data_IF_533160870587
#
_entry.id   IF_533160870587
#
_cell.length_a   1.000
_cell.length_b   1.000
_cell.length_c   1.000
_cell.angle_alpha   90.00
_cell.angle_beta   90.00
_cell.angle_gamma   90.00
#
_symmetry.space_group_name_H-M   'P 1'
#
loop_
_entity.id
_entity.type
_entity.pdbx_description
1 polymer ?
#
# COMPACT_ATOMS: atom_id res chain seq x y z
N UNK A 1 -35.73 -5.43 -68.26
CA UNK A 1 -34.88 -4.31 -67.44
C UNK A 1 -35.15 -4.42 -65.84
N UNK A 2 -36.16 -5.23 -65.51
CA UNK A 2 -36.32 -5.36 -63.93
C UNK A 2 -35.75 -5.90 -62.64
N UNK A 3 -35.06 -6.97 -63.79
CA UNK A 3 -34.17 -7.91 -62.51
C UNK A 3 -33.06 -7.71 -62.03
N UNK A 4 -32.10 -6.73 -62.04
CA UNK A 4 -31.03 -6.41 -61.50
C UNK A 4 -31.01 -5.53 -60.21
N UNK A 5 -31.94 -4.78 -59.75
CA UNK A 5 -32.68 -4.24 -58.56
C UNK A 5 -33.14 -5.35 -57.58
N UNK A 6 -33.41 -6.16 -57.66
CA UNK A 6 -34.21 -6.89 -56.70
C UNK A 6 -32.40 -7.83 -55.94
N UNK A 7 -31.76 -8.24 -57.02
CA UNK A 7 -30.40 -8.59 -56.90
C UNK A 7 -29.25 -7.59 -55.98
N UNK A 8 -29.22 -6.21 -56.42
CA UNK A 8 -28.69 -5.65 -56.13
C UNK A 8 -29.23 -5.03 -54.76
N UNK A 9 -30.50 -5.47 -54.06
CA UNK A 9 -30.81 -5.35 -52.66
C UNK A 9 -31.06 -6.40 -51.69
N UNK A 10 -30.78 -7.45 -52.22
CA UNK A 10 -30.52 -8.77 -51.92
C UNK A 10 -28.68 -8.69 -51.37
N UNK A 11 -27.61 -8.27 -52.16
CA UNK A 11 -26.37 -8.44 -51.84
C UNK A 11 -26.14 -7.21 -50.91
N UNK A 12 -26.89 -5.89 -50.71
CA UNK A 12 -26.92 -5.16 -50.04
C UNK A 12 -27.50 -4.97 -48.56
N UNK A 13 -28.13 -5.91 -48.73
CA UNK A 13 -28.79 -6.33 -47.83
C UNK A 13 -27.70 -7.62 -46.49
N UNK A 14 -27.62 -8.67 -47.60
CA UNK A 14 -26.68 -9.60 -46.94
C UNK A 14 -24.99 -8.90 -46.78
N UNK A 15 -24.88 -7.87 -47.33
CA UNK A 15 -23.48 -7.17 -46.56
C UNK A 15 -23.79 -7.03 -45.30
N UNK A 16 -24.97 -5.96 -45.27
CA UNK A 16 -25.37 -5.15 -43.59
C UNK A 16 -25.61 -6.27 -42.99
N UNK A 17 -26.22 -7.32 -43.02
CA UNK A 17 -26.44 -8.65 -42.14
C UNK A 17 -24.63 -8.99 -41.65
N UNK A 18 -23.81 -9.44 -42.52
CA UNK A 18 -22.45 -9.98 -42.21
C UNK A 18 -21.91 -8.03 -41.33
N UNK A 19 -22.04 -7.02 -41.84
CA UNK A 19 -20.95 -6.16 -41.09
C UNK A 19 -21.92 -6.22 -39.73
N UNK A 20 -22.97 -6.39 -39.38
CA UNK A 20 -23.96 -6.30 -38.46
C UNK A 20 -23.82 -7.76 -37.63
N UNK A 21 -23.59 -8.67 -37.77
CA UNK A 21 -23.19 -9.96 -37.09
C UNK A 21 -21.64 -9.98 -36.51
N UNK A 22 -20.52 -9.51 -37.40
CA UNK A 22 -19.12 -9.31 -37.44
C UNK A 22 -18.89 -8.31 -36.22
N UNK A 23 -19.85 -7.11 -36.19
CA UNK A 23 -20.02 -6.36 -35.42
C UNK A 23 -20.10 -6.46 -34.34
N UNK A 24 -21.54 -7.23 -33.90
CA UNK A 24 -21.86 -8.05 -32.56
C UNK A 24 -20.30 -9.34 -32.06
N UNK A 25 -20.04 -10.23 -33.07
CA UNK A 25 -19.34 -10.97 -32.74
C UNK A 25 -18.21 -10.63 -31.92
N UNK A 26 -17.75 -9.47 -32.97
CA UNK A 26 -16.37 -8.62 -32.45
C UNK A 26 -16.71 -8.13 -31.33
N UNK A 27 -17.92 -7.34 -30.93
CA UNK A 27 -18.08 -6.60 -29.35
C UNK A 27 -18.43 -7.75 -28.34
N UNK A 28 -18.93 -9.04 -28.81
CA UNK A 28 -19.12 -9.80 -27.80
C UNK A 28 -17.67 -10.62 -27.28
N UNK A 29 -16.95 -10.73 -28.39
CA UNK A 29 -15.22 -11.39 -27.96
C UNK A 29 -14.61 -10.00 -27.42
N UNK A 30 -14.72 -9.02 -27.81
CA UNK A 30 -13.50 -7.93 -27.46
C UNK A 30 -14.25 -6.64 -26.66
N UNK A 31 -15.89 -6.49 -26.61
CA UNK A 31 -16.22 -5.90 -25.74
C UNK A 31 -16.38 -4.12 -26.29
N UNK A 32 -15.93 -4.07 -27.36
CA UNK A 32 -15.85 -2.84 -28.14
C UNK A 32 -16.13 -3.22 -29.63
N UNK A 33 -17.00 -1.79 -30.23
CA UNK A 33 -17.41 -1.51 -31.46
C UNK A 33 -15.83 -1.21 -31.64
N UNK A 34 -15.38 -1.60 -32.75
CA UNK A 34 -14.42 -1.14 -33.52
C UNK A 34 -14.57 0.40 -34.14
N UNK A 35 -14.89 1.76 -33.02
CA UNK A 35 -15.02 2.90 -33.30
C UNK A 35 -14.16 3.66 -34.07
N UNK A 36 -14.70 3.61 -35.63
CA UNK A 36 -13.73 4.77 -36.46
C UNK A 36 -13.42 6.05 -35.80
N UNK A 37 -12.57 5.85 -34.84
CA UNK A 37 -12.19 7.65 -34.30
C UNK A 37 -10.29 6.90 -33.65
N UNK A 38 -9.37 7.93 -33.74
CA UNK A 38 -7.80 8.37 -33.81
C UNK A 38 -7.13 7.10 -32.75
N UNK A 39 -7.83 6.29 -32.34
CA UNK A 39 -7.22 4.65 -32.17
C UNK A 39 -5.75 4.84 -32.20
N UNK A 40 -4.84 4.56 -31.37
CA UNK A 40 -3.60 4.13 -31.81
C UNK A 40 -3.43 2.79 -32.00
N UNK A 41 -4.16 1.37 -31.64
CA UNK A 41 -4.63 0.42 -32.47
C UNK A 41 -5.10 0.14 -33.60
N UNK A 42 -4.45 0.35 -34.35
CA UNK A 42 -5.03 0.25 -35.97
C UNK A 42 -4.33 -0.91 -36.54
N UNK A 43 -4.92 -1.13 -37.86
CA UNK A 43 -4.35 -2.31 -38.77
C UNK A 43 -3.18 -2.16 -39.07
N UNK A 44 -2.23 -0.85 -39.47
CA UNK A 44 -0.60 -0.20 -39.49
C UNK A 44 0.15 -0.73 -38.37
N UNK A 45 -0.37 -0.60 -37.53
CA UNK A 45 0.30 -0.88 -35.67
C UNK A 45 0.54 -2.26 -35.16
N UNK A 46 -0.90 -2.82 -35.61
CA UNK A 46 -0.85 -4.71 -35.43
C UNK A 46 0.05 -5.13 -36.53
N UNK A 47 -0.04 -4.76 -37.58
CA UNK A 47 0.78 -5.15 -38.45
C UNK A 47 2.31 -4.98 -38.12
N UNK A 48 2.55 -3.58 -37.81
CA UNK A 48 4.20 -3.56 -37.19
C UNK A 48 4.50 -4.69 -36.12
N UNK A 49 3.73 -4.35 -35.06
CA UNK A 49 3.68 -5.13 -33.49
C UNK A 49 4.14 -7.11 -34.20
N UNK A 50 3.12 -7.78 -35.32
CA UNK A 50 3.13 -8.58 -35.66
C UNK A 50 4.51 -9.04 -36.62
N UNK A 51 5.13 -7.54 -36.88
CA UNK A 51 6.35 -8.01 -37.36
C UNK A 51 7.62 -8.03 -36.74
N UNK A 52 7.35 -6.78 -35.61
CA UNK A 52 8.44 -7.26 -34.01
C UNK A 52 8.54 -8.45 -33.95
N UNK A 53 7.35 -9.00 -33.38
CA UNK A 53 7.05 -10.25 -32.79
C UNK A 53 7.99 -11.58 -33.69
N UNK A 54 7.70 -11.23 -35.51
CA UNK A 54 8.17 -12.30 -36.16
C UNK A 54 10.14 -12.35 -35.57
N UNK A 55 10.49 -11.17 -35.65
CA UNK A 55 11.81 -10.64 -35.60
C UNK A 55 12.92 -11.13 -34.86
N UNK A 56 12.03 -10.83 -33.40
CA UNK A 56 11.81 -11.85 -32.02
C UNK A 56 12.57 -13.34 -32.12
N UNK A 57 11.23 -14.09 -32.33
CA UNK A 57 10.97 -15.07 -32.75
C UNK A 57 12.34 -15.92 -33.23
N UNK A 58 12.57 -15.00 -34.67
CA UNK A 58 13.12 -15.80 -35.45
C UNK A 58 15.03 -15.74 -35.05
N UNK A 59 15.18 -14.55 -34.25
CA UNK A 59 16.92 -14.20 -34.26
C UNK A 59 17.05 -13.62 -32.73
N UNK A 60 16.43 -13.49 -31.69
CA UNK A 60 16.57 -13.25 -30.31
C UNK A 60 17.07 -14.62 -29.82
N UNK A 61 18.38 -15.09 -28.79
CA UNK A 61 19.31 -15.70 -28.71
C UNK A 61 18.18 -16.83 -27.98
N UNK A 62 17.06 -16.73 -27.01
CA UNK A 62 16.41 -17.61 -26.13
C UNK A 62 14.74 -17.39 -26.74
N UNK A 63 14.26 -18.75 -25.76
CA UNK A 63 13.03 -18.68 -26.25
C UNK A 63 12.23 -17.18 -25.08
N UNK A 64 11.37 -16.79 -26.23
CA UNK A 64 10.35 -15.70 -26.00
C UNK A 64 8.72 -16.63 -25.66
N UNK A 65 8.22 -16.06 -25.08
CA UNK A 65 7.02 -16.77 -24.82
C UNK A 65 5.78 -15.54 -25.25
N UNK A 66 4.84 -16.20 -25.89
CA UNK A 66 3.76 -14.69 -26.66
C UNK A 66 3.23 -13.84 -25.94
N UNK A 67 2.46 -14.38 -24.56
CA UNK A 67 2.32 -13.93 -23.27
C UNK A 67 2.66 -13.09 -22.55
N UNK A 68 4.35 -12.67 -22.95
CA UNK A 68 5.14 -12.38 -22.10
C UNK A 68 5.51 -10.98 -22.91
N UNK A 69 5.53 -11.17 -24.07
CA UNK A 69 5.18 -10.55 -25.35
C UNK A 69 4.33 -9.25 -25.21
N UNK A 70 3.16 -9.37 -25.08
CA UNK A 70 1.97 -9.31 -24.89
C UNK A 70 1.49 -8.42 -23.68
N UNK A 71 2.35 -8.51 -22.46
CA UNK A 71 2.54 -8.09 -21.26
C UNK A 71 3.36 -6.81 -21.22
N UNK A 72 4.26 -7.29 -22.21
CA UNK A 72 5.26 -6.43 -22.47
C UNK A 72 4.80 -5.31 -23.64
N UNK A 73 3.82 -4.79 -24.12
CA UNK A 73 2.96 -4.17 -24.87
C UNK A 73 1.93 -3.28 -24.07
N UNK A 74 1.47 -4.00 -23.14
CA UNK A 74 0.56 -3.35 -22.22
C UNK A 74 1.23 -2.72 -21.74
N UNK A 75 2.42 -2.86 -21.08
CA UNK A 75 3.32 -2.49 -19.91
C UNK A 75 4.02 -1.03 -20.71
N UNK A 76 4.41 -1.08 -21.97
CA UNK A 76 5.13 -0.35 -23.07
C UNK A 76 3.79 1.07 -23.47
N UNK A 77 2.53 0.58 -23.10
CA UNK A 77 1.49 1.55 -23.04
C UNK A 77 1.18 3.02 -21.85
N UNK A 78 1.66 2.13 -21.14
CA UNK A 78 1.66 2.87 -19.94
C UNK A 78 2.87 3.45 -19.78
N UNK A 79 3.87 2.77 -19.82
CA UNK A 79 5.29 3.48 -19.87
C UNK A 79 5.62 4.54 -20.66
N UNK A 80 4.94 5.09 -21.92
CA UNK A 80 4.77 6.12 -22.71
C UNK A 80 4.07 7.26 -22.35
N UNK A 81 3.73 7.04 -21.16
CA UNK A 81 3.00 8.69 -20.00
C UNK A 81 4.03 9.25 -19.73
N UNK A 82 5.54 8.64 -19.47
CA UNK A 82 6.54 9.13 -18.73
C UNK A 82 6.05 9.42 -16.90
N UNK A 83 5.17 8.77 -16.79
CA UNK A 83 4.61 9.11 -15.26
C UNK A 83 5.22 7.67 -14.73
N UNK A 84 5.89 7.72 -13.77
CA UNK A 84 6.40 6.52 -12.54
C UNK A 84 5.13 5.95 -11.96
N UNK A 85 4.33 6.59 -11.90
CA UNK A 85 3.22 5.89 -11.43
C UNK A 85 2.30 5.50 -11.73
N UNK A 86 2.21 5.71 -12.60
CA UNK A 86 1.16 4.91 -13.73
C UNK A 86 1.77 3.22 -14.47
N UNK A 87 0.72 2.28 -13.97
CA UNK A 87 1.54 1.38 -14.89
C UNK A 87 0.18 0.38 -15.45
N UNK A 88 0.71 -0.96 -15.61
CA UNK A 88 0.08 -1.71 -16.30
C UNK A 88 0.43 -2.90 -14.82
N UNK A 89 -0.29 -3.62 -14.80
CA UNK A 89 -0.19 -4.66 -13.57
C UNK A 89 -0.78 -6.20 -14.41
N UNK A 90 -0.12 -7.20 -14.51
CA UNK A 90 -0.20 -8.89 -14.58
C UNK A 90 -1.75 -8.80 -13.61
N UNK A 91 -1.91 -10.40 -14.36
CA UNK A 91 -3.02 -11.06 -12.56
C UNK A 91 -2.50 -11.00 -11.79
N UNK A 92 -1.19 -11.81 -11.54
CA UNK A 92 -0.49 -11.84 -10.43
C UNK A 92 -0.01 -10.99 -9.36
N UNK A 93 0.36 -9.49 -10.53
CA UNK A 93 0.98 -8.41 -10.05
C UNK A 93 -0.19 -7.42 -9.54
N UNK A 94 -1.25 -7.74 -9.98
CA UNK A 94 -2.83 -7.05 -9.96
C UNK A 94 -2.91 -7.40 -8.36
N UNK A 95 -2.80 -8.50 -8.16
CA UNK A 95 -3.52 -9.56 -6.85
C UNK A 95 -2.55 -9.18 -5.93
N UNK A 96 -1.30 -9.19 -5.84
CA UNK A 96 -0.24 -8.53 -4.96
C UNK A 96 -0.48 -7.33 -5.03
N UNK A 97 -0.64 -6.41 -5.50
CA UNK A 97 -1.33 -5.04 -5.07
C UNK A 97 -2.23 -4.82 -4.67
N UNK A 98 -3.29 -5.50 -4.59
CA UNK A 98 -4.44 -5.70 -3.83
C UNK A 98 -4.48 -6.00 -2.45
N UNK A 99 -3.91 -7.22 -2.31
CA UNK A 99 -3.09 -7.87 -1.47
C UNK A 99 -2.44 -6.73 -0.07
N UNK A 100 -1.87 -6.29 -0.57
CA UNK A 100 -0.97 -4.97 -0.22
C UNK A 100 -2.13 -4.20 0.36
N UNK A 101 -2.84 -3.09 -0.51
CA UNK A 101 -3.77 -2.29 -0.49
C UNK A 101 -4.81 -2.77 0.83
N UNK A 102 -5.23 -3.82 0.62
CA UNK A 102 -5.89 -3.94 1.68
C UNK A 102 -5.69 -4.16 3.21
N UNK A 103 -4.16 -4.75 3.35
CA UNK A 103 -3.68 -5.03 4.06
C UNK A 103 -3.81 -6.47 4.85
N UNK A 104 -4.49 -7.03 3.81
CA UNK A 104 -4.96 -8.45 4.21
C UNK A 104 -4.48 -9.63 3.27
N UNK A 105 -4.44 -10.77 3.69
CA UNK A 105 -3.69 -11.78 3.04
C UNK A 105 -3.94 -13.12 3.91
N UNK A 106 -3.86 -14.47 2.67
CA UNK A 106 -4.01 -15.42 3.46
C UNK A 106 -2.90 -16.23 3.91
N UNK A 107 -3.07 -16.71 4.86
CA UNK A 107 -1.52 -16.75 6.13
C UNK A 107 -1.70 -17.21 7.17
N UNK A 108 -0.76 -17.60 7.85
CA UNK A 108 -0.74 -18.01 9.60
C UNK A 108 -0.63 -16.89 10.41
N UNK A 109 -0.30 -15.71 9.69
CA UNK A 109 -0.38 -14.42 10.85
C UNK A 109 1.44 -14.53 11.32
N UNK A 110 2.37 -14.85 10.83
CA UNK A 110 3.59 -14.47 11.78
C UNK A 110 4.54 -13.37 10.53
N UNK A 111 5.35 -13.11 11.32
CA UNK A 111 6.61 -12.47 10.12
C UNK A 111 7.82 -13.37 10.86
N UNK A 112 8.87 -13.54 10.14
CA UNK A 112 9.97 -14.94 10.10
C UNK A 112 11.45 -14.25 9.42
N UNK A 113 12.32 -14.52 10.40
CA UNK A 113 13.92 -13.76 10.00
C UNK A 113 14.58 -14.78 9.83
N UNK A 114 15.09 -14.65 8.71
CA UNK A 114 16.55 -15.88 8.46
C UNK A 114 17.91 -15.03 8.57
N UNK A 115 18.60 -16.34 9.27
CA UNK A 115 19.78 -15.60 9.46
C UNK A 115 20.61 -15.97 7.91
N UNK A 116 21.64 -15.08 7.66
CA UNK A 116 22.14 -14.89 6.35
C UNK A 116 23.13 -16.27 6.42
N UNK A 117 23.56 -16.56 7.34
CA UNK A 117 24.87 -17.15 7.82
C UNK A 117 24.06 -18.64 7.88
N UNK A 118 23.65 -18.87 9.08
CA UNK A 118 23.04 -20.53 9.40
C UNK A 118 22.13 -21.09 8.69
N UNK A 119 21.35 -19.95 8.23
CA UNK A 119 20.13 -20.06 7.58
C UNK A 119 19.15 -20.50 8.46
N UNK A 120 18.74 -20.39 9.48
CA UNK A 120 17.93 -20.19 10.65
C UNK A 120 16.70 -19.58 10.75
N UNK A 121 15.52 -20.23 10.82
CA UNK A 121 13.96 -18.95 10.58
C UNK A 121 13.76 -18.89 11.81
N UNK A 122 13.57 -17.91 12.16
CA UNK A 122 13.25 -17.60 13.63
C UNK A 122 11.97 -16.54 13.43
N UNK A 123 10.75 -16.67 14.49
CA UNK A 123 9.82 -16.04 14.14
C UNK A 123 10.23 -15.15 14.70
N UNK A 124 9.95 -13.85 14.02
CA UNK A 124 10.58 -12.79 14.52
C UNK A 124 9.50 -12.08 15.34
N UNK A 125 7.96 -12.16 14.77
CA UNK A 125 6.60 -11.66 15.55
C UNK A 125 5.28 -12.29 15.00
N UNK A 126 4.39 -12.68 16.00
CA UNK A 126 3.36 -13.45 15.78
C UNK A 126 2.30 -12.15 16.32
N UNK A 127 1.23 -12.44 15.58
CA UNK A 127 0.42 -11.03 15.08
C UNK A 127 -0.90 -11.95 16.21
N UNK A 128 -1.28 -10.87 16.81
CA UNK A 128 -2.32 -10.95 17.70
C UNK A 128 -3.86 -11.03 17.00
N UNK A 129 -4.26 -12.30 17.55
CA UNK A 129 -5.38 -13.02 16.96
C UNK A 129 -5.48 -13.98 15.98
N UNK A 130 -4.09 -14.37 15.35
CA UNK A 130 -3.96 -15.09 14.19
C UNK A 130 -3.92 -16.56 14.61
N UNK A 131 -3.98 -17.33 13.13
CA UNK A 131 -4.11 -18.76 13.41
C UNK A 131 -2.64 -18.81 13.99
N UNK A 132 -1.19 -18.81 13.95
CA UNK A 132 -0.28 -18.98 14.25
C UNK A 132 -0.59 -18.81 15.91
N UNK A 133 -0.65 -17.46 16.33
CA UNK A 133 -0.81 -17.41 17.83
C UNK A 133 -1.84 -18.39 18.30
N UNK A 134 -2.86 -18.63 18.12
CA UNK A 134 -4.29 -19.42 18.64
C UNK A 134 -3.51 -20.95 18.43
N UNK A 135 -2.43 -21.41 17.33
CA UNK A 135 -2.12 -22.82 17.79
C UNK A 135 -0.27 -23.10 18.74
N UNK A 136 -0.35 -21.42 18.98
CA UNK A 136 0.43 -21.44 20.39
C UNK A 136 2.15 -21.49 19.83
N UNK A 137 2.23 -21.01 18.71
CA UNK A 137 3.52 -20.28 18.19
C UNK A 137 3.77 -18.90 18.61
N UNK A 138 5.35 -18.65 18.83
CA UNK A 138 5.61 -17.54 20.04
C UNK A 138 6.57 -17.11 18.95
N UNK A 139 7.13 -15.49 19.35
CA UNK A 139 7.98 -15.02 19.07
C UNK A 139 9.23 -15.75 19.77
N UNK A 140 10.42 -15.81 19.07
CA UNK A 140 11.69 -15.88 19.44
C UNK A 140 11.64 -17.51 19.10
N UNK A 141 10.81 -18.54 18.74
CA UNK A 141 10.84 -19.82 18.24
C UNK A 141 10.85 -19.86 16.97
N UNK A 142 12.02 -21.11 16.89
CA UNK A 142 13.12 -21.31 15.71
C UNK A 142 12.36 -22.12 14.95
N UNK A 143 11.81 -21.90 13.74
CA UNK A 143 10.82 -22.77 12.43
C UNK A 143 12.03 -23.82 11.91
N UNK A 144 11.61 -25.05 12.65
CA UNK A 144 13.06 -26.41 12.35
C UNK A 144 12.14 -27.21 10.97
N UNK A 145 11.11 -27.39 10.84
CA UNK A 145 10.48 -28.05 9.59
C UNK A 145 9.18 -27.11 9.12
N UNK A 146 8.93 -27.14 7.74
CA UNK A 146 7.86 -26.51 7.57
C UNK A 146 7.29 -27.90 6.48
N UNK A 147 6.31 -28.71 7.02
CA UNK A 147 5.53 -30.41 6.47
C UNK A 147 6.62 -31.11 6.21
N UNK A 148 6.98 -31.17 5.27
CA UNK A 148 8.11 -32.65 5.66
C UNK A 148 9.60 -31.87 5.41
N UNK A 149 9.47 -30.63 5.05
CA UNK A 149 11.35 -30.47 4.34
C UNK A 149 11.70 -29.43 5.62
N UNK A 150 13.02 -29.24 5.85
CA UNK A 150 13.75 -29.02 7.28
C UNK A 150 14.01 -27.49 6.50
N UNK A 151 13.49 -26.37 7.67
CA UNK A 151 13.38 -24.95 7.20
C UNK A 151 14.65 -24.00 6.86
N UNK A 152 15.95 -24.43 7.10
CA UNK A 152 17.32 -24.16 6.98
C UNK A 152 17.43 -24.37 5.76
N UNK A 153 16.63 -25.13 4.62
CA UNK A 153 16.77 -25.81 3.17
C UNK A 153 16.07 -24.53 2.12
N UNK A 154 15.33 -23.91 2.95
CA UNK A 154 14.26 -23.26 2.33
C UNK A 154 14.69 -21.10 2.64
N UNK A 155 14.08 -20.60 1.44
CA UNK A 155 14.04 -19.52 1.55
C UNK A 155 12.86 -18.93 2.62
N UNK A 156 13.18 -17.90 3.27
CA UNK A 156 11.69 -17.22 3.57
C UNK A 156 10.52 -16.71 2.96
N UNK A 157 11.03 -16.66 1.55
CA UNK A 157 10.01 -16.19 0.56
C UNK A 157 9.50 -17.40 0.11
N UNK A 158 10.55 -18.68 -0.16
CA UNK A 158 9.54 -19.70 -0.82
C UNK A 158 8.82 -20.40 0.33
N UNK A 159 9.12 -20.49 1.85
CA UNK A 159 7.77 -20.67 2.91
C UNK A 159 6.84 -19.92 2.48
N UNK A 160 6.96 -18.63 2.13
CA UNK A 160 5.48 -16.86 2.59
C UNK A 160 5.03 -17.58 1.23
N UNK A 161 5.65 -17.88 -0.16
CA UNK A 161 4.80 -18.31 -1.27
C UNK A 161 4.00 -19.57 -1.06
N UNK A 162 4.69 -20.69 -0.52
CA UNK A 162 4.08 -21.70 -0.72
C UNK A 162 2.69 -21.58 0.51
N UNK A 163 2.70 -21.13 1.71
CA UNK A 163 1.80 -21.21 2.69
C UNK A 163 0.28 -20.25 2.08
N UNK A 164 0.90 -18.93 1.10
CA UNK A 164 -0.35 -17.91 0.24
C UNK A 164 -0.84 -18.74 -1.18
N UNK A 165 -0.27 -19.82 -1.30
CA UNK A 165 -0.47 -20.64 -2.30
C UNK A 165 -2.34 -21.41 -2.27
N UNK A 166 -2.41 -21.17 -1.18
CA UNK A 166 -3.82 -21.77 -0.90
C UNK A 166 -3.49 -23.13 -1.03
N UNK A 167 -2.67 -23.78 -1.95
CA UNK A 167 -2.50 -25.69 -1.87
C UNK A 167 -2.40 -26.57 -0.37
N UNK A 168 -2.10 -25.75 0.63
CA UNK A 168 -2.04 -26.64 1.81
C UNK A 168 -3.61 -26.46 2.88
N UNK A 169 -4.43 -27.56 2.94
CA UNK A 169 -5.47 -27.27 4.15
C UNK A 169 -4.95 -27.04 5.49
N UNK A 170 -3.55 -27.77 6.01
CA UNK A 170 -3.40 -27.28 6.76
C UNK A 170 -1.71 -27.76 6.75
N UNK A 171 -0.91 -26.53 7.68
CA UNK A 171 0.33 -26.46 7.81
C UNK A 171 0.69 -26.56 9.16
N UNK A 172 1.78 -27.81 8.65
CA UNK A 172 2.48 -28.57 9.70
C UNK A 172 4.08 -27.80 10.38
N UNK A 173 4.57 -27.11 11.00
CA UNK A 173 5.70 -26.86 11.78
C UNK A 173 6.21 -27.71 12.73
N UNK A 174 6.84 -27.60 12.77
CA UNK A 174 8.12 -28.24 13.99
C UNK A 174 8.75 -26.67 14.52
N UNK A 175 8.60 -26.56 15.55
CA UNK A 175 9.24 -25.61 16.43
C UNK A 175 10.22 -25.97 17.14
N UNK A 176 11.65 -25.42 17.40
CA UNK A 176 12.03 -25.33 18.66
C UNK A 176 12.30 -24.09 19.39
N UNK A 177 11.51 -24.31 21.16
CA UNK A 177 11.81 -23.46 21.95
C UNK A 177 12.40 -24.15 23.41
N UNK A 178 13.57 -23.25 23.41
CA UNK A 178 14.05 -23.25 24.93
C UNK A 178 14.99 -24.80 24.58
N UNK A 179 14.99 -25.49 23.12
CA UNK A 179 15.68 -26.96 22.99
C UNK A 179 14.79 -27.44 22.59
N UNK A 180 13.51 -27.57 23.08
CA UNK A 180 12.61 -28.64 23.16
C UNK A 180 11.70 -28.67 21.57
N UNK A 181 11.54 -29.20 21.11
CA UNK A 181 10.22 -29.49 20.10
C UNK A 181 9.26 -29.48 20.21
N UNK A 182 8.19 -28.35 19.57
CA UNK A 182 6.49 -28.22 19.61
C UNK A 182 6.41 -28.40 18.14
N UNK A 183 5.53 -29.40 17.80
CA UNK A 183 4.97 -29.67 16.86
C UNK A 183 3.14 -28.65 16.64
N UNK A 184 3.11 -27.86 16.17
CA UNK A 184 1.62 -27.46 15.67
C UNK A 184 1.45 -27.82 13.91
N UNK A 185 0.22 -27.52 14.09
CA UNK A 185 -0.99 -27.63 12.95
C UNK A 185 -1.59 -26.30 12.89
N UNK A 186 -1.34 -25.17 12.02
CA UNK A 186 -2.31 -24.33 11.25
C UNK A 186 -2.62 -23.96 10.13
N UNK A 187 -4.19 -23.48 10.55
CA UNK A 187 -4.86 -23.81 8.84
C UNK A 187 -4.78 -21.96 8.34
N UNK A 188 -4.02 -21.70 7.27
CA UNK A 188 -3.89 -20.64 6.85
C UNK A 188 -5.70 -20.08 6.56
N UNK A 189 -5.39 -18.59 7.03
CA UNK A 189 -6.94 -17.57 7.25
C UNK A 189 -6.54 -16.69 6.22
N UNK A 190 -7.58 -15.81 6.08
CA UNK A 190 -6.96 -14.34 5.95
C UNK A 190 -7.10 -13.83 7.42
N UNK A 191 -5.43 -13.28 7.39
CA UNK A 191 -4.76 -12.52 8.42
C UNK A 191 -4.73 -10.72 7.97
N UNK A 192 -5.00 -9.97 9.16
CA UNK A 192 -4.78 -8.71 8.73
C UNK A 192 -3.51 -8.09 8.85
N UNK A 193 -2.94 -7.68 8.45
CA UNK A 193 -1.57 -6.43 8.55
C UNK A 193 -1.84 -5.80 9.85
N UNK A 194 -1.06 -6.18 10.86
CA UNK A 194 -0.82 -5.12 12.21
C UNK A 194 0.78 -4.00 11.60
N UNK A 195 -0.31 -2.90 10.99
CA UNK A 195 -0.22 -1.37 10.39
C UNK A 195 0.67 -0.38 11.77
N UNK A 196 -0.24 -0.59 12.67
CA UNK A 196 -0.52 0.49 13.82
C UNK A 196 -0.01 -0.17 15.06
N UNK A 197 0.60 0.73 15.89
CA UNK A 197 1.58 0.26 16.59
C UNK A 197 1.45 1.77 18.13
N UNK A 198 1.84 0.94 18.96
CA UNK A 198 1.34 1.76 19.96
C UNK A 198 1.67 1.67 21.49
N UNK A 199 2.60 2.51 21.80
CA UNK A 199 3.07 2.08 23.52
C UNK A 199 3.03 3.50 24.06
N UNK A 200 2.83 3.17 25.72
CA UNK A 200 2.95 4.63 26.44
C UNK A 200 4.72 5.03 26.67
N UNK A 201 4.92 6.20 26.69
CA UNK A 201 6.26 6.90 26.78
C UNK A 201 6.59 7.69 28.20
N UNK A 202 7.52 7.89 29.14
CA UNK A 202 7.92 8.64 30.00
C UNK A 202 6.71 10.04 30.02
N UNK A 203 6.50 10.33 31.11
CA UNK A 203 5.62 11.60 31.60
C UNK A 203 4.23 11.36 30.92
N UNK A 204 3.62 9.97 31.14
CA UNK A 204 2.14 9.86 30.59
C UNK A 204 1.72 10.28 29.49
N UNK A 205 2.74 10.23 28.05
CA UNK A 205 2.53 10.65 27.08
C UNK A 205 2.51 9.11 26.21
N UNK A 206 1.38 9.29 25.21
CA UNK A 206 1.19 7.96 24.06
C UNK A 206 1.92 7.76 22.73
N UNK A 207 3.16 7.28 22.32
CA UNK A 207 3.71 7.16 20.97
C UNK A 207 2.66 6.32 20.10
N UNK A 208 1.87 6.56 18.94
CA UNK A 208 1.52 5.33 17.58
C UNK A 208 1.83 5.65 16.90
N UNK A 209 2.13 4.75 16.04
CA UNK A 209 2.95 4.47 14.78
C UNK A 209 2.32 4.06 13.69
N UNK A 210 2.14 4.95 12.95
CA UNK A 210 1.07 4.10 11.34
C UNK A 210 2.05 4.04 10.08
N UNK A 211 2.13 2.39 10.13
CA UNK A 211 3.45 2.11 8.80
C UNK A 211 2.91 2.13 7.59
N UNK A 212 1.61 2.16 7.23
CA UNK A 212 0.46 2.23 5.84
C UNK A 212 -0.35 2.66 6.25
N UNK A 213 -1.69 3.15 5.38
CA UNK A 213 -2.78 3.75 5.34
C UNK A 213 -3.58 2.37 4.62
N UNK A 214 -3.89 1.31 4.90
CA UNK A 214 -4.49 -0.08 4.76
C UNK A 214 -5.88 0.34 5.42
N UNK A 215 -6.36 -0.65 4.60
CA UNK A 215 -8.11 -0.49 4.53
C UNK A 215 -8.60 -0.85 6.68
N UNK A 216 -7.81 -1.23 7.07
CA UNK A 216 -7.60 -1.70 8.17
C UNK A 216 -7.18 -0.37 9.24
N UNK A 217 -6.53 -0.09 8.73
CA UNK A 217 -5.27 1.56 9.39
C UNK A 217 -6.52 2.39 10.53
N UNK A 218 -8.19 2.44 10.07
CA UNK A 218 -8.69 3.14 10.70
C UNK A 218 -9.49 2.39 11.98
N UNK A 219 -9.73 1.23 12.23
CA UNK A 219 -10.39 0.76 13.37
C UNK A 219 -8.26 0.32 14.71
N UNK A 220 -7.56 -0.18 13.79
CA UNK A 220 -6.72 -0.16 14.65
C UNK A 220 -6.13 0.97 15.24
N UNK A 221 -5.73 1.94 14.53
CA UNK A 221 -5.67 3.58 15.22
C UNK A 221 -6.72 3.70 16.26
N UNK A 222 -8.07 3.49 16.00
CA UNK A 222 -8.79 3.66 16.99
C UNK A 222 -9.06 2.51 17.91
N UNK A 223 -8.58 1.28 18.09
CA UNK A 223 -8.12 0.24 19.41
C UNK A 223 -7.25 0.81 20.32
N UNK A 224 -5.66 1.51 19.13
CA UNK A 224 -5.02 1.65 19.94
C UNK A 224 -5.18 3.14 20.70
N UNK A 225 -5.41 3.92 20.48
CA UNK A 225 -5.62 5.36 20.38
C UNK A 225 -6.72 5.22 21.91
N UNK A 226 -7.72 4.20 21.80
CA UNK A 226 -8.49 3.83 23.30
C UNK A 226 -7.71 3.33 24.24
N UNK A 227 -6.71 2.07 24.24
CA UNK A 227 -5.75 1.85 24.81
C UNK A 227 -5.15 2.89 25.72
N UNK A 228 -4.27 3.65 24.78
CA UNK A 228 -4.03 4.70 25.55
C UNK A 228 -4.33 5.66 26.54
N UNK A 229 -5.36 5.95 25.78
CA UNK A 229 -6.32 6.55 26.34
C UNK A 229 -6.47 6.35 28.05
N UNK A 230 -7.03 4.55 27.76
CA UNK A 230 -7.20 3.95 29.47
C UNK A 230 -5.80 3.61 30.37
N UNK A 231 -5.02 3.95 29.47
CA UNK A 231 -3.42 4.20 30.42
C UNK A 231 -3.46 5.44 30.78
N UNK A 232 -4.44 6.69 30.09
CA UNK A 232 -4.14 7.96 30.63
C UNK A 232 -3.16 8.95 30.06
N UNK A 233 -3.08 8.59 28.76
CA UNK A 233 -1.87 9.44 27.64
C UNK A 233 -2.39 11.29 27.77
N UNK A 234 -1.71 12.12 28.22
CA UNK A 234 -1.84 13.24 28.44
C UNK A 234 -1.96 13.98 27.41
N UNK A 235 -1.19 13.66 26.02
CA UNK A 235 -0.52 13.95 24.89
C UNK A 235 -0.12 12.59 24.21
N UNK A 236 -0.30 12.93 22.37
CA UNK A 236 0.25 12.28 21.55
C UNK A 236 0.74 11.45 20.37
N UNK A 237 2.02 11.27 20.58
CA UNK A 237 2.91 11.91 19.19
C UNK A 237 2.70 10.49 18.16
N UNK A 238 2.14 10.87 16.84
CA UNK A 238 1.50 9.96 15.76
C UNK A 238 3.08 10.25 14.64
N UNK A 239 3.47 8.90 14.73
CA UNK A 239 4.94 8.49 13.91
C UNK A 239 4.67 8.05 12.36
N UNK A 240 4.49 9.03 11.53
CA UNK A 240 4.37 8.62 10.23
C UNK A 240 5.69 8.88 9.21
N UNK A 241 6.73 8.54 10.06
CA UNK A 241 7.85 8.43 9.37
C UNK A 241 8.47 7.45 8.45
N UNK A 242 8.76 6.96 7.32
CA UNK A 242 8.77 5.82 6.21
C UNK A 242 7.42 5.54 5.68
N UNK A 243 6.19 6.26 5.96
CA UNK A 243 4.67 5.78 5.39
C UNK A 243 4.87 6.13 4.00
N UNK A 244 4.95 5.07 3.41
CA UNK A 244 4.89 5.39 1.80
C UNK A 244 3.57 6.67 1.56
N UNK A 245 2.48 5.69 2.24
CA UNK A 245 1.33 6.28 2.23
C UNK A 245 -0.14 5.53 2.17
N UNK A 246 -0.83 5.30 1.29
CA UNK A 246 -1.90 3.96 1.19
C UNK A 246 -3.18 5.17 0.71
N UNK A 247 -4.50 4.19 1.15
CA UNK A 247 -5.86 4.41 0.77
C UNK A 247 -6.21 5.76 1.05
N UNK A 248 -6.65 6.84 0.41
CA UNK A 248 -7.33 8.10 0.65
C UNK A 248 -8.48 7.61 1.24
N UNK A 249 -9.18 6.92 1.93
CA UNK A 249 -10.28 6.60 2.37
C UNK A 249 -10.04 5.84 3.86
N UNK A 250 -9.01 5.60 3.69
CA UNK A 250 -8.30 4.92 4.92
C UNK A 250 -7.74 6.49 5.87
N UNK A 251 -7.09 7.15 5.07
CA UNK A 251 -6.26 8.33 5.54
C UNK A 251 -7.39 9.08 6.51
N UNK A 252 -8.57 9.20 5.31
CA UNK A 252 -9.69 10.30 5.81
C UNK A 252 -10.57 10.08 6.94
N UNK A 253 -10.75 8.25 6.83
CA UNK A 253 -11.64 7.52 8.30
C UNK A 253 -10.58 7.73 9.44
N UNK A 254 -9.22 7.50 9.15
CA UNK A 254 -8.33 8.30 10.32
C UNK A 254 -8.46 9.22 11.04
N UNK A 255 -8.25 10.18 10.17
CA UNK A 255 -8.55 11.33 10.43
C UNK A 255 -10.02 11.88 11.41
N UNK A 256 -10.90 11.44 10.45
CA UNK A 256 -12.45 11.71 10.62
C UNK A 256 -12.29 11.47 12.61
N UNK A 257 -11.20 10.78 13.03
CA UNK A 257 -11.00 10.80 15.21
C UNK A 257 -10.45 11.40 15.20
N UNK A 258 -9.67 12.49 14.59
CA UNK A 258 -8.51 12.76 15.10
C UNK A 258 -9.07 14.86 14.63
N UNK A 259 -9.82 15.02 13.71
CA UNK A 259 -9.51 16.26 13.03
C UNK A 259 -10.88 17.23 14.02
N UNK A 260 -11.52 18.58 14.37
CA UNK A 260 -12.44 19.33 14.48
C UNK A 260 -13.53 18.59 12.67
N UNK A 261 -14.77 19.67 12.90
CA UNK A 261 -15.77 19.88 11.85
C UNK A 261 -14.79 20.78 10.59
N UNK A 262 -14.55 20.19 9.25
CA UNK A 262 -14.00 20.34 7.95
C UNK A 262 -13.45 19.83 7.01
N UNK A 263 -12.57 20.41 6.00
CA UNK A 263 -12.02 19.53 5.39
C UNK A 263 -10.79 18.96 5.71
N UNK A 264 -10.77 17.86 4.80
CA UNK A 264 -9.91 17.09 5.34
C UNK A 264 -8.52 16.94 3.70
N UNK A 265 -9.33 16.86 2.92
CA UNK A 265 -8.42 17.15 1.64
C UNK A 265 -9.45 16.96 0.38
N UNK A 266 -9.11 17.64 -0.62
CA UNK A 266 -10.14 17.68 -1.84
C UNK A 266 -9.20 17.14 -3.07
N UNK A 267 -9.52 16.83 -3.90
CA UNK A 267 -9.15 16.14 -5.22
C UNK A 267 -9.38 17.30 -6.78
N UNK A 268 -8.67 17.11 -7.41
CA UNK A 268 -9.37 18.13 -8.91
C UNK A 268 -8.47 17.09 -10.02
N UNK A 269 -9.37 16.41 -10.83
CA UNK A 269 -9.18 16.05 -11.95
C UNK A 269 -8.42 17.02 -13.39
N UNK A 270 -8.29 16.25 -14.38
CA UNK A 270 -7.89 17.09 -15.56
C UNK A 270 -8.94 17.97 -16.12
N UNK A 271 -10.08 17.83 -16.11
CA UNK A 271 -10.97 18.75 -16.35
C UNK A 271 -11.13 19.90 -15.38
N UNK A 272 -10.79 19.92 -13.80
CA UNK A 272 -11.54 20.79 -13.04
C UNK A 272 -12.32 20.46 -11.91
N UNK A 273 -13.15 18.97 -11.94
CA UNK A 273 -13.89 18.41 -11.26
C UNK A 273 -13.20 18.09 -9.85
N UNK A 274 -13.79 18.84 -8.78
CA UNK A 274 -13.22 18.66 -7.73
C UNK A 274 -14.41 17.63 -6.78
N UNK A 275 -13.28 16.89 -5.95
CA UNK A 275 -14.10 15.85 -4.69
C UNK A 275 -13.61 16.78 -3.53
N UNK A 276 -14.51 16.59 -2.72
CA UNK A 276 -14.12 16.77 -1.46
C UNK A 276 -14.25 15.67 -0.47
N UNK A 277 -13.41 15.95 0.63
CA UNK A 277 -13.25 14.96 1.51
C UNK A 277 -13.04 15.23 3.43
N UNK A 278 -14.09 15.41 3.99
CA UNK A 278 -14.89 16.48 4.86
C UNK A 278 -14.72 15.19 6.47
N UNK A 279 -14.41 16.55 7.45
CA UNK A 279 -14.89 15.72 8.74
C UNK A 279 -16.07 16.21 9.63
N UNK A 280 -16.74 15.20 9.97
CA UNK A 280 -17.93 15.99 10.95
C UNK A 280 -17.60 16.15 11.53
N UNK A 281 -16.28 16.49 12.89
CA UNK A 281 -15.81 16.56 13.88
C UNK A 281 -16.27 15.94 14.92
N UNK A 282 -16.57 14.49 15.01
CA UNK A 282 -17.78 13.87 16.15
C UNK A 282 -17.15 13.62 17.32
N UNK A 283 -15.79 13.47 17.00
CA UNK A 283 -14.82 12.81 18.18
C UNK A 283 -13.46 13.30 17.71
N UNK A 284 -13.05 14.49 17.94
CA UNK A 284 -11.91 15.15 17.91
C UNK A 284 -10.78 14.64 19.20
N UNK A 285 -9.57 14.77 18.60
CA UNK A 285 -8.46 14.52 19.88
C UNK A 285 -8.25 15.71 20.37
N UNK A 286 -8.53 15.80 21.87
CA UNK A 286 -8.54 16.94 22.96
C UNK A 286 -7.12 17.21 23.10
N UNK A 287 -6.50 15.78 23.47
CA UNK A 287 -4.85 16.04 24.12
C UNK A 287 -4.16 16.72 22.89
N UNK A 288 -3.17 17.25 23.30
CA UNK A 288 -2.05 18.06 22.67
C UNK A 288 -1.22 16.66 21.68
N UNK A 289 -1.00 17.38 20.69
CA UNK A 289 -0.62 15.74 19.55
C UNK A 289 0.62 17.24 18.43
N UNK A 290 1.65 15.64 18.67
CA UNK A 290 2.36 15.54 17.77
C UNK A 290 2.99 14.78 16.33
N UNK A 291 3.55 15.22 15.60
CA UNK A 291 3.29 14.12 14.51
C UNK A 291 4.75 14.44 14.01
N UNK A 292 5.02 12.93 14.02
CA UNK A 292 6.51 13.09 12.93
C UNK A 292 6.26 12.57 11.51
N UNK A 293 7.38 12.79 11.08
CA UNK A 293 7.70 13.21 9.34
C UNK A 293 9.04 13.13 8.96
N UNK A 294 9.49 12.52 7.83
CA UNK A 294 10.34 12.18 7.64
C UNK A 294 10.33 12.45 5.75
N UNK A 295 11.32 12.74 4.98
CA UNK A 295 11.31 12.51 3.40
C UNK A 295 10.78 11.61 2.35
N UNK A 296 10.64 10.06 3.28
CA UNK A 296 9.77 9.05 2.80
C UNK A 296 8.32 8.87 3.21
N UNK A 297 7.90 10.04 3.95
CA UNK A 297 6.68 10.04 4.39
C UNK A 297 5.93 11.05 3.08
N UNK A 298 4.90 10.08 2.98
CA UNK A 298 4.63 10.56 1.15
C UNK A 298 2.90 10.23 1.14
N UNK A 299 2.32 10.81 0.37
CA UNK A 299 0.46 10.49 -0.39
C UNK A 299 0.10 10.64 1.17
N UNK A 300 -0.77 9.76 1.18
CA UNK A 300 -1.73 9.44 2.09
C UNK A 300 -1.30 10.10 3.66
N UNK A 301 -0.13 9.74 3.84
CA UNK A 301 0.71 10.38 5.45
C UNK A 301 0.92 12.02 5.02
N UNK A 302 1.16 12.43 3.41
CA UNK A 302 1.17 13.80 3.90
C UNK A 302 -1.02 14.52 3.70
N UNK A 303 -0.89 13.60 2.87
CA UNK A 303 -2.59 14.51 3.77
C UNK A 303 -2.97 14.65 5.23
N UNK A 304 -2.31 13.54 5.49
CA UNK A 304 -2.61 13.16 7.51
C UNK A 304 -1.73 14.67 7.58
N UNK A 305 -0.40 14.11 7.42
CA UNK A 305 0.46 15.74 8.24
C UNK A 305 -0.33 16.74 7.62
N UNK A 306 -0.45 17.32 6.41
CA UNK A 306 -1.03 18.72 5.82
C UNK A 306 -2.07 19.06 6.40
N UNK A 307 -3.37 17.97 6.50
CA UNK A 307 -4.58 18.37 7.51
C UNK A 307 -4.41 18.18 8.73
N UNK A 308 -3.59 17.91 9.69
CA UNK A 308 -3.57 18.26 11.04
C UNK A 308 -2.57 19.90 11.40
N UNK A 309 -1.67 20.24 10.23
CA UNK A 309 -1.19 21.36 10.27
C UNK A 309 -1.96 22.36 9.82
N UNK A 310 -3.07 22.40 8.77
CA UNK A 310 -4.12 23.11 8.32
C UNK A 310 -4.78 23.80 9.19
N UNK A 311 -5.38 22.59 9.82
CA UNK A 311 -6.63 22.95 11.18
C UNK A 311 -5.66 23.58 12.34
N UNK A 312 -4.48 23.26 12.32
CA UNK A 312 -3.63 23.49 13.90
C UNK A 312 -3.50 22.49 14.93
N UNK A 313 -4.16 21.52 14.74
CA UNK A 313 -4.79 20.29 15.90
C UNK A 313 -3.21 20.07 16.25
N UNK A 314 -2.11 19.94 15.34
CA UNK A 314 -1.39 19.35 15.93
C UNK A 314 0.33 20.10 15.47
N UNK A 315 1.34 19.58 16.01
CA UNK A 315 2.91 20.15 15.52
C UNK A 315 3.67 19.31 14.60
N UNK A 316 3.60 19.61 13.52
CA UNK A 316 4.68 18.64 12.69
C UNK A 316 6.23 18.47 12.80
N UNK A 317 6.90 17.64 13.33
CA UNK A 317 8.53 17.57 13.60
C UNK A 317 9.17 16.47 13.35
N UNK A 318 10.24 16.92 12.47
CA UNK A 318 10.70 16.23 11.57
C UNK A 318 11.66 16.73 10.58
N UNK A 319 11.49 15.89 9.51
CA UNK A 319 12.31 16.67 8.00
C UNK A 319 10.95 16.55 6.92
N UNK A 320 11.03 17.68 5.98
CA UNK A 320 10.28 18.09 4.84
C UNK A 320 9.59 16.63 4.19
N UNK A 321 8.28 16.40 4.03
CA UNK A 321 8.34 15.35 3.33
C UNK A 321 8.11 14.72 1.81
N UNK A 322 7.95 13.69 1.29
CA UNK A 322 8.09 13.55 0.03
C UNK A 322 7.60 14.26 -1.27
N UNK A 323 6.52 14.71 -0.94
CA UNK A 323 6.01 15.61 -2.03
C UNK A 323 5.30 14.93 -3.51
N UNK A 324 4.76 13.67 -2.81
CA UNK A 324 3.46 13.02 -3.68
C UNK A 324 1.86 13.92 -3.74
N UNK A 325 1.92 14.56 -4.12
CA UNK A 325 0.37 15.39 -4.13
C UNK A 325 -0.55 14.76 -5.78
N UNK A 326 -0.23 13.45 -5.98
CA UNK A 326 -1.06 13.29 -6.92
C UNK A 326 -1.72 11.83 -6.84
N UNK A 327 -3.14 11.31 -7.17
CA UNK A 327 -3.84 10.85 -7.13
C UNK A 327 -4.01 9.56 -8.18
N UNK A 328 -3.61 7.99 -7.75
CA UNK A 328 -4.00 7.14 -8.58
C UNK A 328 -5.21 6.48 -8.45
N UNK A 329 -5.68 5.93 -10.08
CA UNK A 329 -7.08 4.82 -9.91
C UNK A 329 -6.87 4.14 -10.15
N UNK A 330 -7.13 2.81 -10.00
CA UNK A 330 -6.91 1.31 -10.22
C UNK A 330 -7.93 1.23 -11.06
N UNK A 331 -8.02 0.84 -12.29
CA UNK A 331 -8.92 0.44 -13.52
C UNK A 331 -8.62 -1.18 -13.65
N UNK A 332 -10.19 -2.52 -13.56
CA UNK A 332 -9.45 -3.95 -13.38
C UNK A 332 -10.20 -3.74 -15.35
N UNK A 333 -8.58 -4.77 -16.25
CA UNK A 333 -9.59 -5.05 -17.18
C UNK A 333 -10.61 -6.30 -17.77
N UNK A 334 -10.99 -7.25 -16.37
CA UNK A 334 -11.63 -7.89 -16.76
C UNK A 334 -11.02 -8.92 -16.81
N UNK A 335 -10.23 -9.30 -17.50
CA UNK A 335 -9.16 -10.33 -17.57
C UNK A 335 -8.12 -11.01 -15.92
N UNK A 336 -8.70 -10.28 -14.67
CA UNK A 336 -7.31 -10.38 -13.82
C UNK A 336 -6.60 -9.71 -14.06
N UNK A 337 -6.24 -8.77 -15.24
CA UNK A 337 -5.20 -7.55 -14.93
C UNK A 337 -5.78 -6.26 -15.12
N UNK A 338 -4.83 -5.27 -14.40
CA UNK A 338 -5.49 -4.01 -14.10
C UNK A 338 -4.66 -3.08 -14.41
N UNK A 339 -4.90 -1.50 -15.31
CA UNK A 339 -3.95 -0.64 -15.45
C UNK A 339 -4.44 0.21 -13.99
N UNK A 340 -3.38 1.08 -13.71
CA UNK A 340 -3.06 1.87 -12.42
C UNK A 340 -2.98 3.52 -13.62
N UNK A 341 -3.22 4.33 -13.17
CA UNK A 341 -2.79 5.89 -13.57
C UNK A 341 -2.93 6.87 -12.56
N UNK A 342 -2.11 7.98 -12.84
CA UNK A 342 -2.49 9.05 -12.26
C UNK A 342 -3.95 9.94 -13.03
N UNK A 343 -4.42 10.32 -12.21
CA UNK A 343 -6.30 10.87 -12.39
C UNK A 343 -6.19 12.00 -11.96
N UNK A 344 -6.00 12.55 -10.35
CA UNK A 344 -5.74 13.60 -9.99
C UNK A 344 -5.00 13.82 -8.98
N UNK A 345 -4.77 15.70 -8.96
CA UNK A 345 -3.62 16.07 -7.96
C UNK A 345 -4.86 16.35 -6.51
N UNK A 346 -4.08 16.07 -5.62
CA UNK A 346 -4.66 16.27 -4.38
C UNK A 346 -4.17 17.97 -3.21
N UNK A 347 -4.78 18.40 -2.79
CA UNK A 347 -4.71 20.01 -2.16
C UNK A 347 -5.36 19.40 -0.40
N UNK A 348 -4.60 20.19 0.54
CA UNK A 348 -4.02 20.36 2.10
C UNK A 348 -5.90 21.15 1.99
N UNK A 349 -6.57 21.55 2.92
CA UNK A 349 -7.91 22.09 3.35
C UNK A 349 -7.56 23.75 2.98
N UNK A 350 -6.22 24.05 2.96
CA UNK A 350 -5.80 25.27 2.56
C UNK A 350 -5.85 25.62 1.06
N UNK A 351 -5.55 24.69 0.34
CA UNK A 351 -5.75 24.67 -0.81
C UNK A 351 -3.77 24.37 -1.86
N UNK A 352 -3.16 23.89 -0.61
CA UNK A 352 -2.05 24.08 -0.97
C UNK A 352 -1.97 22.28 -2.00
N UNK A 353 -1.55 22.48 -3.09
CA UNK A 353 -0.64 21.45 -3.70
C UNK A 353 0.32 20.98 -3.77
N UNK A 354 1.20 19.92 -2.53
CA UNK A 354 2.44 19.67 -2.41
C UNK A 354 3.26 18.44 -3.61
N UNK A 355 2.76 18.51 -4.36
CA UNK A 355 3.23 17.68 -5.65
C UNK A 355 4.74 18.04 -6.21
N UNK A 356 6.12 17.17 -5.94
CA UNK A 356 7.32 18.22 -5.99
C UNK A 356 8.05 19.24 -4.58
N UNK A 357 6.67 19.05 -3.74
CA UNK A 357 7.39 19.91 -2.63
C UNK A 357 7.31 19.51 -1.23
N UNK A 358 6.25 18.37 -1.25
CA UNK A 358 5.97 18.49 0.20
C UNK A 358 5.87 18.96 1.45
N UNK A 359 5.73 18.74 2.53
CA UNK A 359 5.24 19.22 3.46
C UNK A 359 6.31 19.55 4.95
N UNK A 360 6.45 20.59 5.00
CA UNK A 360 7.93 21.25 6.03
C UNK A 360 7.22 21.15 7.46
N UNK A 361 7.46 20.74 8.02
CA UNK A 361 7.54 20.66 9.97
C UNK A 361 7.40 21.67 10.19
N UNK A 362 6.75 22.00 11.53
CA UNK A 362 6.89 23.21 12.32
C UNK A 362 8.07 23.27 12.89
N UNK A 363 8.88 22.23 13.38
CA UNK A 363 10.19 21.75 14.18
C UNK A 363 10.82 20.87 13.38
N UNK A 364 11.70 21.91 12.38
CA UNK A 364 13.04 20.92 11.45
C UNK A 364 13.97 20.43 12.40
N UNK A 365 14.11 18.69 12.37
CA UNK A 365 14.63 17.95 13.10
C UNK A 365 15.84 16.86 12.20
N UNK A 366 16.94 17.05 11.49
CA UNK A 366 17.13 15.91 10.04
C UNK A 366 17.60 15.25 11.05
N UNK A 367 17.62 13.78 10.61
CA UNK A 367 17.98 12.65 11.07
C UNK A 367 19.69 12.79 11.48
N UNK A 368 20.66 12.42 12.42
CA UNK A 368 21.65 12.23 12.13
C UNK A 368 22.55 11.75 11.08
N UNK A 369 23.14 11.97 10.33
CA UNK A 369 24.05 11.56 9.19
C UNK A 369 24.95 10.58 9.72
N UNK A 370 24.65 9.71 10.24
CA UNK A 370 26.13 8.40 10.69
C UNK A 370 25.81 7.06 9.93
N UNK A 371 26.49 7.38 8.74
CA UNK A 371 27.07 6.56 7.80
C UNK A 371 27.71 5.06 7.90
N UNK A 372 28.27 5.07 9.34
CA UNK A 372 28.82 4.21 10.11
C UNK A 372 27.93 3.05 10.61
N UNK A 373 26.57 3.88 10.24
CA UNK A 373 25.40 3.03 11.23
C UNK A 373 24.47 3.35 10.75
N UNK A 374 23.75 2.87 10.04
CA UNK A 374 22.52 3.31 9.49
C UNK A 374 21.45 2.48 10.41
N UNK A 375 20.85 3.45 11.61
CA UNK A 375 19.99 2.97 12.70
C UNK A 375 18.54 2.82 11.39
N UNK A 376 17.60 1.51 11.19
CA UNK A 376 16.67 2.01 10.89
C UNK A 376 15.38 2.31 11.88
N UNK A 377 14.47 2.98 11.68
CA UNK A 377 13.45 3.87 12.30
C UNK A 377 12.74 2.41 12.92
N UNK A 378 12.56 1.67 11.73
CA UNK A 378 12.03 0.17 12.51
C UNK A 378 12.25 -0.69 13.94
N UNK A 379 13.70 -0.21 14.06
CA UNK A 379 14.56 -0.96 14.99
C UNK A 379 14.11 -0.90 16.20
N UNK A 380 14.20 0.53 16.09
CA UNK A 380 13.98 1.82 17.42
C UNK A 380 12.65 1.20 17.98
N UNK A 381 11.66 1.04 17.88
CA UNK A 381 10.38 0.35 18.50
C UNK A 381 10.54 -1.02 19.43
N UNK A 382 12.05 -1.07 18.92
CA UNK A 382 11.77 -2.61 20.17
C UNK A 382 13.02 -2.38 21.25
N UNK A 383 13.31 -1.14 21.22
CA UNK A 383 14.27 -0.63 22.07
C UNK A 383 13.70 -0.26 23.21
N UNK A 384 14.17 -0.40 24.74
CA UNK A 384 14.00 0.24 25.70
C UNK A 384 13.94 1.51 25.44
N UNK A 385 12.50 2.17 25.84
CA UNK A 385 12.32 3.84 25.55
C UNK A 385 13.72 5.04 26.03
N UNK A 386 14.55 4.57 26.80
CA UNK A 386 15.30 5.43 27.16
C UNK A 386 16.62 5.41 26.00
N UNK A 387 16.74 4.38 26.06
CA UNK A 387 17.85 3.96 24.58
C UNK A 387 17.40 4.40 23.33
N UNK A 388 16.14 3.87 22.99
CA UNK A 388 15.69 4.79 22.14
C UNK A 388 15.49 6.35 21.83
N UNK A 389 15.27 7.10 23.29
CA UNK A 389 14.98 8.23 23.06
C UNK A 389 16.51 9.09 23.14
N UNK A 390 17.62 8.59 23.09
CA UNK A 390 18.98 8.88 23.06
C UNK A 390 19.52 8.15 21.63
N UNK A 391 19.24 7.58 21.31
CA UNK A 391 19.56 7.24 19.50
C UNK A 391 18.47 8.12 18.21
N UNK A 392 17.47 8.34 18.60
CA UNK A 392 16.62 9.15 17.57
C UNK A 392 16.39 10.17 18.00
N UNK A 393 16.94 11.42 17.66
CA UNK A 393 17.24 12.57 18.16
C UNK A 393 15.76 13.49 17.57
N UNK A 394 14.67 13.05 16.40
CA UNK A 394 13.59 13.02 16.25
C UNK A 394 12.44 12.82 17.06
N UNK A 395 12.43 11.61 17.57
CA UNK A 395 11.84 11.41 18.62
C UNK A 395 11.97 12.18 19.83
N UNK A 396 12.90 12.18 20.34
CA UNK A 396 13.35 13.49 21.49
C UNK A 396 12.97 14.47 21.34
N UNK A 397 13.01 15.15 20.35
CA UNK A 397 12.66 16.77 20.17
C UNK A 397 10.87 16.75 19.92
N UNK A 398 10.21 15.40 19.63
CA UNK A 398 9.17 15.37 19.80
C UNK A 398 8.10 15.24 21.46
N UNK A 399 9.15 14.16 22.10
CA UNK A 399 8.56 14.36 23.19
C UNK A 399 8.64 15.95 24.04
N UNK A 400 9.56 16.67 23.91
CA UNK A 400 10.17 17.64 24.58
C UNK A 400 8.96 19.34 24.16
N UNK A 401 8.58 19.01 22.56
CA UNK A 401 7.55 19.99 22.32
C UNK A 401 6.29 19.26 22.86
N UNK A 402 5.70 18.24 22.97
CA UNK A 402 4.51 17.73 23.50
C UNK A 402 4.28 17.69 24.68
N UNK A 403 5.83 17.45 25.51
CA UNK A 403 5.52 17.65 27.27
C UNK A 403 5.72 19.21 27.47
N UNK A 404 6.05 20.13 26.57
CA UNK A 404 5.93 21.64 26.63
C UNK A 404 4.15 22.03 26.25
N UNK A 405 3.57 21.72 25.12
CA UNK A 405 2.06 22.07 25.47
C UNK A 405 1.33 20.66 25.92
N UNK A 406 1.99 20.29 26.79
CA UNK A 406 0.99 19.62 27.98
C UNK A 406 0.66 20.49 28.73
N UNK A 407 2.06 20.95 29.33
CA UNK A 407 2.40 21.88 30.83
C UNK A 407 1.81 23.16 30.47
N UNK A 408 1.32 23.59 29.02
CA UNK A 408 0.62 24.84 28.17
C UNK A 408 -0.60 24.67 28.84
N UNK A 409 -1.28 23.46 28.65
CA UNK A 409 -3.21 23.54 29.12
C UNK A 409 -3.01 23.30 29.75
N UNK A 410 -2.46 23.04 31.03
CA UNK A 410 -2.48 22.74 32.16
C UNK A 410 -2.75 23.71 33.54
N UNK A 411 -2.26 24.93 32.22
CA UNK A 411 -2.23 26.65 33.39
C UNK A 411 -3.57 27.03 32.83
#
# INVERSE_FOLDING_TARGET
MKKNKTWLRGFAAGIGVSVAVGGTLFYVQYGTLPLIGDSVVTGKTASKAARIERLIEKNYLEEVESESMAEGMYAGMLASLGDPYSGYFSEENYKKLMESTEGKYTGIGLSMQQDTETKEITVYECFEGSPAEQAGVKEGDVIYTVGDRMASEMEVSEISDWIKSGEMEELKLVLLRDGEEITVTIVPETVELPVVRSRMLPEELGYLQIEEFTEGTPEQFKKAYEELKKQKAQGLIIDLRNNPGGLLTSVCDTLEQILPEGMIVYTEDRYGNREEHTCEGKTPIEIPLVVLVNEESASAAEIFAGAVKDHQVGTLVGTTTFGKGIVQKTYPLGDGSAVKMTVSKYYTPNGVNIHGEGISPDVEVKWPEDKDKPVRISDMNELPVQEWLEQDNQMKKSVEVLSGLVAEKEK
#
